data_IF_980752555681
#
_entry.id   IF_980752555681
#
_cell.length_a   1.000
_cell.length_b   1.000
_cell.length_c   1.000
_cell.angle_alpha   90.00
_cell.angle_beta   90.00
_cell.angle_gamma   90.00
#
_symmetry.space_group_name_H-M   'P 1'
#
loop_
_entity.id
_entity.type
_entity.pdbx_description
1 polymer ?
#
# COMPACT_ATOMS: atom_id res chain seq x y z
N UNK A 1 1.01 12.90 23.49
CA UNK A 1 0.21 11.22 23.09
C UNK A 1 0.64 10.82 24.55
N UNK A 2 -0.20 9.77 25.04
CA UNK A 2 -0.04 8.63 25.76
C UNK A 2 0.37 7.64 25.55
N UNK A 3 1.43 7.05 25.56
CA UNK A 3 1.74 5.54 25.26
C UNK A 3 0.48 4.61 25.14
N UNK A 4 -0.34 4.61 25.90
CA UNK A 4 -1.70 4.25 25.58
C UNK A 4 -2.53 4.45 24.52
N UNK A 5 -2.60 6.00 23.96
CA UNK A 5 -3.26 6.01 22.87
C UNK A 5 -2.48 5.94 21.83
N UNK A 6 -1.28 6.06 21.65
CA UNK A 6 -0.53 5.40 20.39
C UNK A 6 -0.69 4.06 20.05
N UNK A 7 -0.97 3.15 21.45
CA UNK A 7 -1.01 1.61 21.07
C UNK A 7 -2.59 1.69 20.53
N UNK A 8 -3.17 2.22 21.21
CA UNK A 8 -4.82 1.69 20.47
C UNK A 8 -5.16 2.33 19.06
N UNK A 9 -4.36 3.26 18.60
CA UNK A 9 -4.31 3.60 17.31
C UNK A 9 -3.78 2.72 16.38
N UNK A 10 -3.08 1.66 16.64
CA UNK A 10 -2.48 0.79 15.73
C UNK A 10 -3.45 -0.68 15.79
N UNK A 11 -4.40 -0.49 16.69
CA UNK A 11 -5.19 -1.89 16.63
C UNK A 11 -5.78 -1.46 15.21
N UNK A 12 -6.54 -0.46 14.81
CA UNK A 12 -7.65 -0.49 13.97
C UNK A 12 -6.70 -0.67 12.28
N UNK A 13 -5.80 0.35 12.55
CA UNK A 13 -4.77 -0.13 11.21
C UNK A 13 -4.22 -1.24 10.69
N UNK A 14 -3.47 -2.13 12.05
CA UNK A 14 -3.37 -3.53 11.32
C UNK A 14 -4.13 -4.62 11.40
N UNK A 15 -5.21 -4.06 12.31
CA UNK A 15 -7.00 -4.96 11.92
C UNK A 15 -7.08 -5.19 10.44
N UNK A 16 -7.12 -3.96 9.96
CA UNK A 16 -7.76 -3.35 8.52
C UNK A 16 -6.64 -3.94 8.23
N UNK A 17 -5.71 -4.15 7.68
CA UNK A 17 -4.41 -5.17 7.19
C UNK A 17 -4.63 -6.99 7.15
N UNK A 18 -5.04 -7.19 8.43
CA UNK A 18 -5.42 -8.17 8.39
C UNK A 18 -6.64 -8.66 8.24
N UNK A 19 -7.98 -7.97 8.14
CA UNK A 19 -8.81 -8.35 7.75
C UNK A 19 -8.41 -7.73 6.09
N UNK A 20 -8.05 -7.20 5.32
CA UNK A 20 -7.94 -7.31 3.91
C UNK A 20 -7.19 -8.29 3.47
N UNK A 21 -6.07 -8.63 4.41
CA UNK A 21 -5.78 -10.45 3.92
C UNK A 21 -6.74 -11.52 4.46
N UNK A 22 -7.46 -11.09 4.91
CA UNK A 22 -8.40 -12.69 5.24
C UNK A 22 -9.31 -12.44 4.01
N UNK A 23 -10.00 -11.63 3.75
CA UNK A 23 -10.46 -11.24 2.43
C UNK A 23 -10.18 -11.56 1.15
N UNK A 24 -9.14 -11.63 0.92
CA UNK A 24 -7.69 -12.13 0.03
C UNK A 24 -7.83 -13.30 -0.47
N UNK A 25 -7.51 -14.10 1.00
CA UNK A 25 -7.69 -15.64 1.12
C UNK A 25 -8.98 -15.79 0.87
N UNK A 26 -10.28 -15.54 1.00
CA UNK A 26 -11.72 -16.20 0.32
C UNK A 26 -12.11 -15.61 -0.71
N UNK A 27 -11.43 -14.75 -1.56
CA UNK A 27 -11.37 -14.06 -2.91
C UNK A 27 -10.62 -14.77 -3.78
N UNK A 28 -9.72 -15.45 -3.12
CA UNK A 28 -8.58 -15.97 -4.15
C UNK A 28 -8.86 -17.00 -4.98
N UNK A 29 -10.40 -17.77 -4.10
CA UNK A 29 -10.67 -18.96 -5.11
C UNK A 29 -11.70 -18.80 -6.23
N UNK A 30 -12.38 -16.92 -6.08
CA UNK A 30 -13.32 -16.59 -7.38
C UNK A 30 -13.07 -15.30 -8.21
N UNK A 31 -11.71 -14.86 -8.05
CA UNK A 31 -11.29 -13.63 -8.45
C UNK A 31 -10.12 -13.94 -8.83
N UNK A 32 -9.71 -13.34 -10.54
CA UNK A 32 -8.33 -13.12 -10.35
C UNK A 32 -6.84 -12.65 -9.50
N UNK A 33 -5.72 -12.45 -10.26
CA UNK A 33 -4.85 -11.72 -9.05
C UNK A 33 -5.24 -10.34 -9.36
N UNK A 34 -4.90 -10.08 -11.02
CA UNK A 34 -5.35 -8.39 -11.13
C UNK A 34 -6.52 -7.59 -11.13
N UNK A 35 -7.53 -9.14 -10.96
CA UNK A 35 -8.83 -7.99 -10.08
C UNK A 35 -8.84 -7.93 -8.97
N UNK A 36 -8.12 -8.39 -8.31
CA UNK A 36 -7.55 -8.26 -6.56
C UNK A 36 -6.81 -6.87 -6.37
N UNK A 37 -5.70 -6.88 -7.29
CA UNK A 37 -5.42 -5.87 -7.10
C UNK A 37 -5.93 -4.12 -7.71
N UNK A 38 -6.50 -4.47 -8.24
CA UNK A 38 -7.63 -3.16 -8.84
C UNK A 38 -8.63 -3.01 -7.89
N UNK A 39 -8.99 -3.57 -7.25
CA UNK A 39 -10.42 -3.93 -5.89
C UNK A 39 -9.43 -3.19 -4.82
N UNK A 40 -8.14 -3.82 -4.39
CA UNK A 40 -7.36 -3.39 -3.38
C UNK A 40 -6.80 -1.83 -3.65
N UNK A 41 -7.07 -1.21 -4.86
CA UNK A 41 -6.40 0.15 -5.46
C UNK A 41 -7.39 0.94 -4.86
N UNK A 42 -8.49 1.09 -5.23
CA UNK A 42 -9.78 1.64 -4.69
C UNK A 42 -9.56 2.23 -3.10
N UNK A 43 -9.37 1.68 -1.91
CA UNK A 43 -8.98 1.61 -0.61
C UNK A 43 -7.63 2.30 -0.26
N UNK A 44 -6.51 2.02 -1.03
CA UNK A 44 -5.59 2.75 -1.02
C UNK A 44 -5.59 3.87 -1.30
N UNK A 45 -6.17 4.29 -2.34
CA UNK A 45 -6.41 5.65 -2.67
C UNK A 45 -7.18 6.21 -1.95
N UNK A 46 -8.50 5.92 -1.86
CA UNK A 46 -9.11 6.78 -0.96
C UNK A 46 -8.92 7.14 0.46
N UNK A 47 -8.29 5.88 1.21
CA UNK A 47 -7.97 6.28 2.64
C UNK A 47 -6.17 7.12 2.63
N UNK A 48 -5.46 7.04 1.82
CA UNK A 48 -4.25 8.41 1.25
C UNK A 48 -5.36 9.61 1.36
N UNK A 49 -6.11 10.09 0.58
CA UNK A 49 -6.85 10.86 0.13
C UNK A 49 -7.83 11.78 1.59
N UNK A 50 -8.31 10.48 1.68
CA UNK A 50 -9.08 10.62 3.39
C UNK A 50 -7.85 11.42 4.23
N UNK A 51 -6.67 10.86 4.62
CA UNK A 51 -5.52 11.06 5.51
C UNK A 51 -4.92 12.59 5.61
N UNK A 52 -4.93 12.51 3.95
CA UNK A 52 -3.68 13.95 3.50
C UNK A 52 -4.81 15.38 3.57
N UNK A 53 -5.91 15.14 3.07
CA UNK A 53 -7.23 16.27 3.05
C UNK A 53 -7.16 16.61 4.66
N UNK A 54 -7.68 15.66 5.63
CA UNK A 54 -7.78 16.00 6.89
C UNK A 54 -6.88 16.71 7.42
N UNK A 55 -5.69 16.09 7.00
CA UNK A 55 -4.57 16.58 7.61
C UNK A 55 -3.83 18.12 7.37
N UNK A 56 -4.28 18.34 5.58
CA UNK A 56 -4.34 19.50 5.27
C UNK A 56 -5.38 20.84 5.81
N UNK A 57 -6.61 20.33 6.24
CA UNK A 57 -7.51 21.07 6.76
C UNK A 57 -7.14 21.23 8.24
N UNK A 58 -6.71 20.55 9.36
CA UNK A 58 -6.50 20.35 10.49
C UNK A 58 -5.00 19.50 10.36
N UNK A 59 -4.17 20.27 10.90
CA UNK A 59 -3.25 18.94 11.55
C UNK A 59 -3.35 18.53 12.63
N UNK A 60 -3.95 18.49 13.56
CA UNK A 60 -4.43 17.90 14.35
C UNK A 60 -5.55 16.52 14.18
N UNK A 61 -6.06 16.58 13.10
CA UNK A 61 -6.95 15.87 13.13
C UNK A 61 -6.04 14.18 12.82
N UNK A 62 -5.49 13.28 14.32
CA UNK A 62 -4.58 12.79 14.04
C UNK A 62 -6.17 11.17 13.50
N UNK A 63 -7.55 11.12 14.27
CA UNK A 63 -7.95 10.56 14.18
C UNK A 63 -8.54 10.37 13.22
N UNK A 64 -8.70 11.17 12.12
CA UNK A 64 -9.07 10.99 10.64
C UNK A 64 -7.88 10.57 9.68
N UNK A 65 -6.49 10.68 10.26
CA UNK A 65 -5.58 10.01 9.60
C UNK A 65 -5.16 8.59 9.91
N UNK A 66 -5.69 8.20 11.22
CA UNK A 66 -5.68 6.68 11.79
C UNK A 66 -6.79 6.14 10.66
N UNK A 67 -8.01 7.11 10.14
CA UNK A 67 -9.09 6.15 9.61
C UNK A 67 -8.39 6.16 8.21
N UNK A 68 -7.99 7.13 7.59
CA UNK A 68 -7.48 7.15 6.45
C UNK A 68 -6.30 5.91 6.54
N UNK A 69 -5.39 5.79 6.91
CA UNK A 69 -3.90 5.15 6.80
C UNK A 69 -5.20 3.33 7.15
N UNK A 70 -6.06 3.32 8.06
CA UNK A 70 -6.52 1.84 8.36
C UNK A 70 -7.57 1.55 6.85
N UNK A 71 -8.12 2.32 6.21
CA UNK A 71 -8.58 2.35 4.61
C UNK A 71 -7.25 1.76 3.77
N UNK A 72 -6.76 2.52 4.13
CA UNK A 72 -5.34 2.01 3.02
C UNK A 72 -5.01 1.22 3.27
N UNK A 73 -4.31 0.43 4.79
CA UNK A 73 -4.02 -0.57 5.11
C UNK A 73 -4.81 -2.07 4.53
N UNK A 74 -6.11 -2.07 5.03
CA UNK A 74 -7.20 -2.87 4.08
C UNK A 74 -6.81 -2.84 2.88
N UNK A 75 -6.59 -2.07 1.97
CA UNK A 75 -5.94 -2.02 0.19
C UNK A 75 -5.03 -2.67 -0.10
N UNK A 76 -4.24 -2.62 1.36
CA UNK A 76 -2.71 -3.31 1.21
C UNK A 76 -2.65 -5.33 0.89
N UNK A 77 -3.68 -5.27 2.52
CA UNK A 77 -3.76 -6.54 2.57
C UNK A 77 -4.14 -7.36 1.33
N UNK A 78 -5.51 -6.58 0.51
CA UNK A 78 -6.48 -7.22 -0.52
C UNK A 78 -5.15 -7.42 -1.55
N UNK A 79 -4.34 -6.15 -1.63
CA UNK A 79 -3.49 -5.86 -3.05
C UNK A 79 -2.14 -6.84 -3.26
N UNK A 80 -1.14 -6.46 -2.29
CA UNK A 80 -0.44 -6.76 -2.12
C UNK A 80 0.09 -8.22 -2.18
N UNK A 81 0.05 -8.91 -1.93
CA UNK A 81 0.40 -10.12 -2.07
C UNK A 81 -0.15 -10.79 -3.66
N UNK A 82 -0.93 -10.38 -4.32
CA UNK A 82 -1.03 -10.67 -5.91
C UNK A 82 0.03 -9.81 -6.71
N UNK A 83 0.33 -8.60 -5.98
CA UNK A 83 1.27 -7.71 -6.79
C UNK A 83 2.75 -8.74 -6.63
N UNK A 84 2.65 -8.80 -5.42
CA UNK A 84 3.93 -9.87 -4.89
C UNK A 84 4.04 -11.11 -6.09
N UNK A 85 2.93 -12.13 -6.16
CA UNK A 85 2.70 -13.08 -6.72
C UNK A 85 3.52 -12.79 -8.32
N UNK A 86 2.60 -11.39 -9.17
CA UNK A 86 2.65 -11.32 -10.72
C UNK A 86 4.15 -10.99 -10.72
N UNK A 87 4.94 -10.14 -9.99
CA UNK A 87 6.55 -9.68 -9.99
C UNK A 87 7.59 -10.89 -9.65
N UNK A 88 6.55 -11.96 -9.17
CA UNK A 88 7.70 -13.33 -9.23
C UNK A 88 7.74 -13.69 -9.95
N UNK A 89 6.83 -13.55 -11.04
CA UNK A 89 6.61 -14.24 -12.28
C UNK A 89 6.57 -14.02 -13.75
N UNK A 90 6.80 -12.30 -13.26
CA UNK A 90 7.70 -11.54 -14.21
C UNK A 90 9.07 -12.10 -15.18
N UNK A 91 9.56 -12.88 -14.09
CA UNK A 91 11.24 -13.28 -15.01
C UNK A 91 11.11 -14.31 -14.86
N UNK A 92 11.84 -14.74 -15.50
CA UNK A 92 12.38 -16.38 -16.17
C UNK A 92 13.22 -16.72 -15.48
N UNK A 93 14.28 -16.00 -14.80
CA UNK A 93 15.16 -16.17 -13.71
C UNK A 93 15.13 -17.20 -12.60
N UNK A 94 16.00 -17.49 -11.25
CA UNK A 94 15.40 -18.15 -10.17
C UNK A 94 14.59 -17.76 -9.51
N UNK A 95 13.96 -17.83 -8.80
CA UNK A 95 13.01 -17.63 -7.54
C UNK A 95 13.57 -16.81 -6.64
N UNK A 96 14.66 -17.68 -6.30
CA UNK A 96 15.64 -17.07 -5.47
C UNK A 96 16.08 -15.84 -5.26
N UNK A 97 16.61 -15.43 -6.81
CA UNK A 97 17.88 -14.21 -7.46
C UNK A 97 16.54 -12.86 -7.58
N UNK A 98 15.08 -13.51 -8.50
CA UNK A 98 14.37 -12.81 -8.07
C UNK A 98 13.36 -12.06 -6.91
N UNK A 99 13.40 -12.79 -5.50
CA UNK A 99 13.20 -12.52 -4.19
C UNK A 99 14.00 -11.79 -4.01
N UNK A 100 15.60 -12.09 -3.71
CA UNK A 100 16.38 -11.39 -3.47
C UNK A 100 16.40 -9.94 -3.93
N UNK A 101 16.35 -9.98 -4.96
CA UNK A 101 16.33 -8.70 -5.77
C UNK A 101 15.50 -7.41 -5.54
N UNK A 102 14.05 -8.07 -5.63
CA UNK A 102 12.73 -7.88 -4.89
C UNK A 102 12.91 -7.06 -3.79
N UNK A 103 13.40 -7.92 -2.74
CA UNK A 103 13.77 -7.40 -0.97
C UNK A 103 14.84 -6.14 -1.53
N UNK A 104 16.04 -6.32 -1.74
CA UNK A 104 16.36 -5.53 -1.69
C UNK A 104 16.24 -3.76 -2.49
N UNK A 105 15.25 -3.95 -3.37
CA UNK A 105 14.63 -2.77 -4.16
C UNK A 105 13.56 -2.26 -3.18
N UNK A 106 12.59 -2.97 -2.28
CA UNK A 106 12.41 -2.67 -1.39
C UNK A 106 12.41 -2.12 -0.11
N UNK A 107 13.70 -2.64 0.26
CA UNK A 107 14.79 -2.52 1.41
C UNK A 107 15.07 -0.44 1.09
N UNK A 108 15.50 -0.28 -0.09
CA UNK A 108 16.11 1.06 -0.72
C UNK A 108 15.00 1.54 -0.54
N UNK A 109 13.81 1.67 -1.38
CA UNK A 109 12.70 2.41 -1.20
C UNK A 109 12.28 2.88 0.27
N UNK A 110 12.09 1.39 1.20
CA UNK A 110 11.89 2.22 2.41
C UNK A 110 13.04 2.90 3.18
N UNK A 111 13.93 2.76 3.03
CA UNK A 111 15.00 3.53 3.38
C UNK A 111 15.11 4.65 3.40
N UNK A 112 14.98 4.92 2.11
CA UNK A 112 15.07 6.48 1.34
C UNK A 112 13.53 7.07 1.68
N UNK A 113 12.70 6.49 1.70
CA UNK A 113 11.28 6.42 1.92
C UNK A 113 10.83 7.42 3.42
N UNK A 114 11.79 6.84 4.32
CA UNK A 114 11.57 6.92 5.99
C UNK A 114 12.34 8.16 5.72
N UNK A 115 13.62 8.34 5.75
CA UNK A 115 14.11 9.92 5.94
C UNK A 115 13.42 10.47 4.53
N UNK A 116 12.94 10.79 3.84
CA UNK A 116 12.42 11.77 3.29
C UNK A 116 10.63 12.23 4.07
N UNK A 117 10.22 11.36 4.62
CA UNK A 117 9.06 11.11 5.13
C UNK A 117 9.47 12.04 6.45
N UNK A 118 10.17 11.65 7.27
CA UNK A 118 10.88 12.01 8.33
C UNK A 118 11.25 13.51 8.18
N UNK A 119 12.08 13.85 7.00
CA UNK A 119 11.83 15.23 6.81
C UNK A 119 10.79 16.41 6.33
N UNK A 120 10.19 15.54 5.84
CA UNK A 120 8.43 15.90 5.22
C UNK A 120 7.35 16.43 6.83
N UNK A 121 7.61 15.29 7.83
CA UNK A 121 7.04 15.86 9.17
C UNK A 121 7.70 16.95 9.72
N UNK A 122 9.15 17.08 9.66
CA UNK A 122 9.70 17.77 10.58
C UNK A 122 9.75 19.44 10.25
N UNK A 123 9.05 19.50 9.12
CA UNK A 123 9.15 21.05 8.42
C UNK A 123 7.63 21.58 7.89
N UNK A 124 6.75 20.45 8.04
CA UNK A 124 5.19 20.87 7.69
C UNK A 124 4.42 19.55 8.60
N UNK A 125 4.57 18.75 9.36
CA UNK A 125 3.71 18.19 10.10
C UNK A 125 2.90 17.22 9.83
N UNK A 126 1.75 16.84 10.26
CA UNK A 126 1.55 15.98 9.74
C UNK A 126 0.08 15.60 8.12
N UNK A 127 0.55 17.30 8.00
CA UNK A 127 -0.38 17.53 6.45
C UNK A 127 0.73 17.33 5.59
N UNK A 128 2.08 17.84 5.74
CA UNK A 128 3.18 17.41 4.88
C UNK A 128 3.62 15.41 4.41
N UNK A 129 3.43 15.10 5.86
CA UNK A 129 3.44 14.04 5.81
C UNK A 129 2.94 12.98 5.06
N UNK A 130 1.35 13.54 5.08
CA UNK A 130 0.35 12.59 4.17
C UNK A 130 -0.19 12.98 3.19
N UNK A 131 0.68 14.33 2.56
CA UNK A 131 0.70 14.31 1.09
C UNK A 131 2.16 13.79 0.14
N UNK A 132 3.48 13.87 1.38
CA UNK A 132 3.91 12.84 1.01
C UNK A 132 3.16 11.58 0.22
N UNK A 133 2.88 10.74 1.40
CA UNK A 133 2.06 9.56 1.14
C UNK A 133 1.09 9.18 0.23
N UNK A 134 0.42 10.20 -0.25
CA UNK A 134 -0.63 10.61 -1.41
C UNK A 134 0.10 10.44 -2.74
N UNK A 135 1.53 10.97 -2.69
CA UNK A 135 2.01 11.51 -3.72
C UNK A 135 2.95 9.83 -4.47
N UNK A 136 3.27 9.58 -3.44
CA UNK A 136 3.56 7.79 -3.37
C UNK A 136 2.69 6.94 -3.90
N UNK A 137 1.25 6.83 -2.90
CA UNK A 137 -0.15 6.40 -3.69
C UNK A 137 -0.41 6.67 -5.41
N UNK A 138 -0.20 7.54 -5.27
CA UNK A 138 -1.00 8.65 -6.86
C UNK A 138 0.46 7.69 -7.84
N UNK A 139 1.83 7.79 -7.56
CA UNK A 139 2.89 7.07 -8.28
C UNK A 139 2.69 5.65 -8.03
N UNK A 140 2.13 5.07 -7.30
CA UNK A 140 2.07 3.68 -7.00
C UNK A 140 0.90 3.35 -8.45
N UNK A 141 -0.14 4.09 -7.97
CA UNK A 141 -1.53 3.92 -8.80
C UNK A 141 -1.14 3.83 -10.48
N UNK A 142 -0.17 4.82 -10.47
CA UNK A 142 0.26 5.13 -12.20
C UNK A 142 1.52 3.90 -12.73
N UNK A 143 2.14 3.19 -11.84
CA UNK A 143 3.01 2.31 -12.40
C UNK A 143 2.13 0.99 -11.76
N UNK A 144 0.90 1.13 -11.42
CA UNK A 144 0.16 -0.23 -11.33
C UNK A 144 -0.80 -0.21 -12.87
N UNK A 145 -1.05 0.80 -13.18
CA UNK A 145 -2.11 1.23 -14.66
C UNK A 145 -1.01 0.41 -15.55
N UNK A 146 0.03 1.21 -15.62
CA UNK A 146 1.06 0.71 -16.54
C UNK A 146 1.60 -0.65 -16.47
N UNK A 147 1.50 -1.43 -15.45
CA UNK A 147 2.06 -2.89 -15.27
C UNK A 147 1.03 -3.57 -15.29
N UNK A 148 -0.29 -3.34 -15.17
CA UNK A 148 -1.33 -4.22 -15.78
C UNK A 148 -2.18 -4.44 -17.26
N UNK A 149 -1.34 -2.86 -17.88
CA UNK A 149 -1.81 -2.33 -19.14
C UNK A 149 -0.63 -3.45 -20.36
N UNK A 150 0.15 -3.54 -19.61
CA UNK A 150 1.30 -4.61 -20.07
C UNK A 150 0.54 -5.89 -20.73
N UNK A 151 0.47 -6.24 -21.80
CA UNK A 151 -0.91 -7.71 -22.20
C UNK A 151 0.06 -9.12 -22.06
N UNK A 152 1.66 -8.84 -21.70
CA UNK A 152 2.36 -10.42 -21.18
C UNK A 152 1.83 -10.92 -20.25
N UNK A 153 1.79 -9.91 -18.99
CA UNK A 153 1.18 -10.74 -17.73
C UNK A 153 0.01 -10.77 -17.33
N UNK A 154 -0.91 -10.57 -17.74
CA UNK A 154 -2.39 -11.01 -17.65
C UNK A 154 -2.89 -12.71 -18.63
N UNK A 155 -1.70 -13.08 -19.08
CA UNK A 155 -1.86 -14.41 -19.95
C UNK A 155 -1.44 -15.24 -19.37
N UNK A 156 -0.56 -15.65 -18.33
CA UNK A 156 -0.37 -16.67 -17.96
C UNK A 156 -1.29 -17.68 -17.75
N UNK A 157 -1.76 -18.22 -18.95
CA UNK A 157 -2.59 -19.21 -18.86
C UNK A 157 -2.42 -20.23 -18.24
N UNK A 158 -3.42 -20.63 -16.89
CA UNK A 158 -3.40 -21.68 -16.28
C UNK A 158 -3.37 -22.84 -17.24
N UNK A 159 -2.23 -23.77 -17.51
CA UNK A 159 -2.03 -25.36 -17.92
C UNK A 159 -1.41 -25.65 -16.93
#
# INVERSE_FOLDING_TARGET
>A
MSSYEYGLLQVPIFGALIAGNLLLARLTSRRTVRSLIIMGGWPIMIGLLVAAAATVISSHAYLWMTAGLSIYAFGIGLANAGLVRLTLFASDMSKGTVSAAMGMLQMLIFTVGIEISKHAWLNGGNGLFNLFNLVNGILWLSLMVIFLKDKQMGNSHEG
#
